data_IF_937397837860
#
_entry.id   IF_937397837860
#
_cell.length_a   1.000
_cell.length_b   1.000
_cell.length_c   1.000
_cell.angle_alpha   90.00
_cell.angle_beta   90.00
_cell.angle_gamma   90.00
#
_symmetry.space_group_name_H-M   'P 1'
#
loop_
_entity.id
_entity.type
_entity.pdbx_description
1 polymer ?
#
# COMPACT_ATOMS: atom_id res chain seq x y z
N UNK A 1 -23.37 -5.95 -8.12
CA UNK A 1 -23.84 -5.34 -9.95
C UNK A 1 -22.58 -4.90 -10.54
N UNK A 2 -21.80 -3.83 -9.19
CA UNK A 2 -20.23 -3.81 -9.87
C UNK A 2 -18.99 -4.38 -10.39
N UNK A 3 -19.11 -5.69 -9.76
CA UNK A 3 -18.02 -6.70 -9.77
C UNK A 3 -18.11 -7.58 -11.06
N UNK A 4 -19.33 -7.51 -11.93
CA UNK A 4 -19.38 -7.39 -13.35
C UNK A 4 -18.87 -6.65 -14.27
N UNK A 5 -19.34 -5.82 -13.97
CA UNK A 5 -18.88 -4.61 -14.67
C UNK A 5 -16.93 -4.72 -14.92
N UNK A 6 -16.41 -4.36 -13.79
CA UNK A 6 -15.39 -4.50 -13.41
C UNK A 6 -14.52 -5.55 -14.30
N UNK A 7 -15.05 -6.83 -14.08
CA UNK A 7 -14.32 -8.18 -14.62
C UNK A 7 -14.36 -8.38 -16.89
N UNK A 8 -15.49 -7.23 -16.92
CA UNK A 8 -15.62 -7.46 -18.51
C UNK A 8 -15.11 -6.33 -18.88
N UNK A 9 -14.99 -5.63 -18.34
CA UNK A 9 -13.80 -4.14 -19.04
C UNK A 9 -12.77 -4.60 -18.64
N UNK A 10 -11.79 -4.78 -17.75
CA UNK A 10 -10.73 -5.83 -17.39
C UNK A 10 -10.42 -6.99 -18.68
N UNK A 11 -11.47 -7.55 -18.58
CA UNK A 11 -11.26 -8.95 -19.77
C UNK A 11 -11.28 -8.20 -21.31
N UNK A 12 -12.07 -6.92 -21.53
CA UNK A 12 -11.76 -6.32 -22.80
C UNK A 12 -10.34 -5.59 -23.00
N UNK A 13 -10.01 -4.60 -21.86
CA UNK A 13 -8.68 -4.24 -21.95
C UNK A 13 -7.65 -5.02 -22.35
N UNK A 14 -7.15 -6.44 -21.82
CA UNK A 14 -6.81 -7.32 -21.69
C UNK A 14 -6.44 -7.57 -23.50
N UNK A 15 -7.53 -8.34 -24.18
CA UNK A 15 -7.70 -8.14 -25.50
C UNK A 15 -7.68 -7.47 -26.64
N UNK A 16 -8.05 -6.05 -25.88
CA UNK A 16 -7.49 -4.91 -26.92
C UNK A 16 -5.90 -4.25 -26.20
N UNK A 17 -5.10 -4.61 -25.73
CA UNK A 17 -3.92 -4.26 -25.07
C UNK A 17 -4.11 -2.89 -24.50
N UNK A 18 -5.11 -2.74 -23.73
CA UNK A 18 -5.60 -1.02 -23.23
C UNK A 18 -5.09 -0.87 -21.79
N UNK A 19 -3.66 -0.87 -21.67
CA UNK A 19 -2.95 -1.47 -20.59
C UNK A 19 -3.00 -0.11 -19.81
N UNK A 20 -3.33 1.63 -19.65
CA UNK A 20 -3.74 2.19 -19.33
C UNK A 20 -5.64 2.16 -18.62
N UNK A 21 -6.02 1.47 -19.26
CA UNK A 21 -7.88 1.36 -18.62
C UNK A 21 -7.94 -0.05 -17.79
N UNK A 22 -6.73 -0.91 -17.94
CA UNK A 22 -6.10 -2.12 -17.05
C UNK A 22 -5.68 -2.47 -15.99
N UNK A 23 -4.69 -1.08 -15.94
CA UNK A 23 -4.28 -0.38 -14.52
C UNK A 23 -4.92 0.24 -13.80
N UNK A 24 -6.19 1.05 -14.72
CA UNK A 24 -7.15 1.81 -13.48
C UNK A 24 -7.99 1.25 -12.90
N UNK A 25 -8.53 -0.07 -13.48
CA UNK A 25 -9.90 -0.67 -13.08
C UNK A 25 -9.01 -1.83 -12.55
N UNK A 26 -8.10 -2.07 -12.27
CA UNK A 26 -7.10 -3.28 -11.38
C UNK A 26 -6.90 -2.37 -10.08
N UNK A 27 -6.88 -1.07 -10.31
CA UNK A 27 -6.48 -0.73 -8.97
C UNK A 27 -7.36 -0.17 -8.38
N UNK A 28 -8.76 -0.50 -8.48
CA UNK A 28 -9.79 -0.70 -7.95
C UNK A 28 -9.80 -1.73 -6.68
N UNK A 29 -9.48 -1.35 -5.06
CA UNK A 29 -9.61 -2.17 -4.63
C UNK A 29 -10.83 -2.38 -3.82
N UNK A 30 -12.00 -2.12 -3.71
CA UNK A 30 -13.33 -2.66 -3.17
C UNK A 30 -14.56 -2.22 -3.93
N UNK A 31 -15.67 -2.50 -3.04
CA UNK A 31 -17.29 -2.46 -3.67
C UNK A 31 -17.21 -1.08 -4.50
N UNK A 32 -16.86 -0.32 -3.54
CA UNK A 32 -17.13 1.59 -4.19
C UNK A 32 -15.73 1.77 -4.68
N UNK A 33 -16.61 2.10 -6.86
CA UNK A 33 -15.76 2.33 -7.96
C UNK A 33 -15.31 3.90 -7.08
N UNK A 34 -13.87 3.95 -7.06
CA UNK A 34 -12.99 4.98 -7.00
C UNK A 34 -12.99 5.96 -7.98
N UNK A 35 -12.68 7.32 -8.09
CA UNK A 35 -12.72 8.34 -9.06
C UNK A 35 -12.66 8.27 -10.41
N UNK A 36 -10.97 7.54 -10.70
CA UNK A 36 -10.56 7.49 -11.54
C UNK A 36 -10.79 6.32 -12.94
N UNK A 37 -11.40 5.01 -11.72
CA UNK A 37 -11.99 3.86 -12.58
C UNK A 37 -13.80 4.32 -12.74
N UNK A 38 -13.97 5.25 -11.89
CA UNK A 38 -15.50 5.50 -12.32
C UNK A 38 -15.60 6.39 -13.63
N UNK A 39 -14.52 7.58 -13.61
CA UNK A 39 -14.55 8.00 -14.95
C UNK A 39 -13.99 7.33 -16.03
N UNK A 40 -13.17 6.61 -16.29
CA UNK A 40 -13.15 5.35 -17.48
C UNK A 40 -14.38 4.50 -17.94
N UNK A 41 -15.50 4.32 -16.81
CA UNK A 41 -16.40 3.26 -16.93
C UNK A 41 -17.69 4.68 -17.62
N UNK A 42 -17.71 5.75 -17.07
CA UNK A 42 -18.58 6.75 -17.78
C UNK A 42 -18.31 7.25 -19.24
N UNK A 43 -16.87 7.61 -19.89
CA UNK A 43 -16.46 7.26 -20.67
C UNK A 43 -16.78 6.14 -21.42
N UNK A 44 -16.63 4.91 -21.61
CA UNK A 44 -16.76 3.69 -21.57
C UNK A 44 -18.71 3.89 -21.79
N UNK A 45 -19.08 3.86 -21.36
CA UNK A 45 -20.73 3.83 -21.35
C UNK A 45 -21.01 5.41 -22.31
N UNK A 46 -20.83 6.75 -21.80
CA UNK A 46 -20.89 7.35 -23.01
C UNK A 46 -20.42 6.99 -24.66
N UNK A 47 -19.40 6.09 -24.47
CA UNK A 47 -19.60 5.84 -26.17
C UNK A 47 -20.29 4.65 -26.80
N UNK A 48 -20.67 3.74 -25.33
CA UNK A 48 -21.38 2.84 -26.09
C UNK A 48 -23.07 3.53 -25.99
N UNK A 49 -23.12 4.86 -25.64
CA UNK A 49 -24.37 5.25 -25.53
C UNK A 49 -25.50 4.63 -24.59
N UNK A 50 -25.09 4.08 -23.51
CA UNK A 50 -25.88 2.98 -22.44
C UNK A 50 -25.36 3.87 -21.37
N UNK A 51 -26.36 3.48 -20.25
CA UNK A 51 -25.75 3.47 -18.81
C UNK A 51 -24.72 2.54 -18.42
N UNK A 52 -23.47 3.08 -17.32
CA UNK A 52 -22.79 2.26 -16.90
C UNK A 52 -23.51 0.59 -16.57
N UNK A 53 -24.38 0.62 -15.88
CA UNK A 53 -25.07 -0.64 -15.62
C UNK A 53 -25.26 -1.65 -16.69
N UNK A 54 -25.41 -0.95 -17.89
CA UNK A 54 -25.83 -2.19 -19.42
C UNK A 54 -24.65 -2.30 -19.89
N UNK A 55 -23.96 -1.80 -19.82
CA UNK A 55 -22.05 -2.16 -20.47
C UNK A 55 -22.26 -3.68 -20.81
N UNK A 56 -22.13 -4.98 -19.58
CA UNK A 56 -22.10 -6.34 -19.94
C UNK A 56 -23.06 -6.44 -20.79
N UNK A 57 -24.35 -5.77 -21.21
CA UNK A 57 -25.40 -6.40 -22.15
C UNK A 57 -24.94 -5.90 -23.73
N UNK A 58 -23.95 -5.06 -23.50
CA UNK A 58 -23.29 -4.66 -24.86
C UNK A 58 -22.69 -5.56 -25.79
N UNK A 59 -22.46 -5.69 -27.04
CA UNK A 59 -21.93 -6.68 -27.58
C UNK A 59 -20.29 -6.17 -27.67
N UNK A 60 -19.68 -7.73 -27.32
CA UNK A 60 -18.06 -7.48 -27.06
C UNK A 60 -17.22 -6.86 -27.92
N UNK A 61 -17.52 -6.57 -29.37
CA UNK A 61 -16.84 -5.97 -30.29
C UNK A 61 -16.91 -4.49 -29.66
N UNK A 62 -18.19 -4.03 -29.34
CA UNK A 62 -18.00 -2.56 -29.18
C UNK A 62 -17.96 -1.98 -28.09
N UNK A 63 -17.80 -3.08 -26.48
CA UNK A 63 -16.96 -2.82 -25.40
C UNK A 63 -15.49 -2.75 -25.73
N UNK A 64 -14.76 -3.58 -26.47
CA UNK A 64 -13.31 -3.17 -26.95
C UNK A 64 -12.90 -2.41 -27.79
N UNK A 65 -13.89 -2.08 -28.81
CA UNK A 65 -13.90 -0.49 -29.19
C UNK A 65 -13.81 0.93 -28.29
N UNK A 66 -14.72 1.15 -27.93
CA UNK A 66 -14.95 1.93 -26.13
C UNK A 66 -13.74 1.29 -25.61
N UNK A 67 -12.99 0.70 -24.67
CA UNK A 67 -12.06 0.46 -24.47
C UNK A 67 -11.02 0.76 -24.99
N UNK A 68 -10.27 0.45 -26.05
CA UNK A 68 -9.69 1.22 -26.55
C UNK A 68 -9.64 2.58 -26.97
N UNK A 69 -10.77 3.30 -27.41
CA UNK A 69 -10.70 4.71 -27.42
C UNK A 69 -10.31 5.05 -26.50
N UNK A 70 -10.81 4.82 -24.78
CA UNK A 70 -11.05 5.36 -23.84
C UNK A 70 -9.48 5.30 -23.19
N UNK A 71 -8.82 4.14 -23.67
CA UNK A 71 -7.33 3.83 -23.46
C UNK A 71 -6.23 4.72 -23.88
N UNK A 72 -6.80 5.65 -24.92
CA UNK A 72 -6.21 6.44 -26.00
C UNK A 72 -7.18 8.13 -25.68
N UNK A 73 -8.10 8.37 -24.63
CA UNK A 73 -8.48 9.27 -24.66
C UNK A 73 -7.44 10.41 -23.90
N UNK A 74 -7.16 11.62 -24.33
CA UNK A 74 -5.94 12.69 -23.92
C UNK A 74 -6.58 13.14 -22.30
N UNK A 75 -7.73 12.73 -21.97
CA UNK A 75 -8.36 13.06 -20.61
C UNK A 75 -8.16 12.23 -19.53
N UNK A 76 -8.59 11.29 -19.93
CA UNK A 76 -7.87 10.14 -19.00
C UNK A 76 -6.35 9.36 -18.92
N UNK A 77 -5.87 10.27 -20.09
CA UNK A 77 -4.40 10.20 -19.82
C UNK A 77 -3.56 10.78 -18.84
N UNK A 78 -4.09 11.74 -19.27
CA UNK A 78 -3.56 13.14 -18.25
C UNK A 78 -3.43 13.11 -16.87
N UNK A 79 -5.18 12.56 -16.19
CA UNK A 79 -5.33 12.30 -14.78
C UNK A 79 -4.84 11.12 -14.69
N UNK A 80 -4.26 9.76 -15.45
CA UNK A 80 -3.57 8.57 -14.86
C UNK A 80 -1.83 9.48 -14.86
N UNK A 81 -1.40 10.26 -15.64
CA UNK A 81 -0.05 10.92 -15.40
C UNK A 81 -0.28 11.60 -14.53
N UNK A 82 -1.21 12.22 -13.85
CA UNK A 82 -1.06 13.21 -12.38
C UNK A 82 -0.78 12.64 -11.32
N UNK A 83 -1.87 11.31 -11.39
CA UNK A 83 -2.03 9.89 -10.24
C UNK A 83 -0.57 9.66 -10.23
N UNK A 84 0.04 9.03 -11.07
CA UNK A 84 1.51 9.24 -10.67
C UNK A 84 2.40 9.96 -10.39
N UNK A 85 2.29 11.62 -10.89
CA UNK A 85 3.03 12.14 -10.46
C UNK A 85 3.30 12.63 -8.95
N UNK A 86 1.66 12.69 -8.48
CA UNK A 86 1.30 12.47 -7.25
C UNK A 86 2.26 11.62 -6.26
N UNK A 87 1.96 10.31 -6.62
CA UNK A 87 2.59 9.29 -5.66
C UNK A 87 3.90 9.59 -5.96
N UNK A 88 4.71 9.99 -7.14
CA UNK A 88 6.23 9.81 -7.34
C UNK A 88 6.30 10.91 -6.21
N UNK A 89 6.09 12.21 -6.30
CA UNK A 89 5.91 13.66 -5.69
C UNK A 89 5.72 12.80 -3.78
N UNK A 90 4.74 11.84 -3.77
CA UNK A 90 4.92 11.73 -2.43
C UNK A 90 6.18 10.69 -1.77
N UNK A 91 6.65 9.76 -2.61
CA UNK A 91 7.87 8.85 -2.16
C UNK A 91 9.33 10.40 -2.33
N UNK A 92 9.42 10.94 -3.05
CA UNK A 92 10.29 12.02 -3.51
C UNK A 92 10.41 12.64 -2.00
N UNK A 93 8.94 13.07 -1.07
CA UNK A 93 8.98 13.86 -0.33
C UNK A 93 8.93 13.26 1.34
N UNK A 94 8.69 11.68 0.99
CA UNK A 94 9.86 10.45 1.79
C UNK A 94 11.11 10.67 1.76
N UNK A 95 11.65 10.55 0.19
CA UNK A 95 13.78 10.71 0.96
C UNK A 95 13.43 12.00 1.23
N UNK A 96 13.17 13.26 1.16
CA UNK A 96 13.43 14.83 1.20
C UNK A 96 13.11 14.50 2.90
N UNK A 97 12.59 13.60 3.49
CA UNK A 97 12.73 13.89 4.86
C UNK A 97 13.90 13.49 5.76
N UNK A 98 14.98 12.38 4.82
CA UNK A 98 16.39 11.69 5.04
C UNK A 98 17.30 13.07 5.01
N UNK A 99 16.69 14.31 4.38
CA UNK A 99 17.74 15.34 4.38
C UNK A 99 17.69 16.64 5.18
N UNK A 100 16.77 17.18 5.15
CA UNK A 100 16.77 18.74 6.31
C UNK A 100 15.98 17.92 7.62
N UNK A 101 15.32 16.86 7.95
CA UNK A 101 14.92 16.60 8.92
C UNK A 101 15.23 14.88 9.30
N UNK A 102 16.75 14.98 8.94
CA UNK A 102 17.02 13.44 9.57
C UNK A 102 16.82 12.91 10.45
N UNK A 103 17.20 14.05 11.65
CA UNK A 103 17.18 13.39 13.48
C UNK A 103 15.84 13.36 13.99
N UNK A 104 14.75 13.88 13.24
CA UNK A 104 13.36 13.40 13.74
C UNK A 104 12.76 12.18 13.11
N UNK A 105 14.04 11.93 12.07
CA UNK A 105 13.51 10.35 11.55
C UNK A 105 14.58 9.18 11.93
N UNK A 106 15.99 9.78 12.46
CA UNK A 106 17.06 9.02 13.05
C UNK A 106 16.32 8.02 13.80
N UNK A 107 16.00 8.38 14.65
CA UNK A 107 15.56 8.00 15.96
C UNK A 107 15.13 6.24 15.72
N UNK A 108 14.18 6.04 13.94
CA UNK A 108 13.78 5.08 13.55
C UNK A 108 14.30 4.03 13.69
N UNK A 109 15.37 4.40 12.34
CA UNK A 109 16.37 3.20 12.50
C UNK A 109 17.47 2.73 13.37
N UNK A 110 17.65 4.01 14.09
CA UNK A 110 18.39 3.65 15.28
C UNK A 110 18.26 2.68 16.68
N UNK A 111 16.63 2.92 16.95
CA UNK A 111 16.25 2.06 17.79
C UNK A 111 15.74 0.47 17.25
N UNK A 112 15.57 0.10 16.00
CA UNK A 112 15.46 -0.86 15.37
C UNK A 112 16.74 -1.57 15.41
N UNK A 113 17.83 -1.33 15.40
CA UNK A 113 19.45 -1.22 15.04
C UNK A 113 19.77 -2.05 16.69
N UNK A 114 19.26 -1.01 17.42
CA UNK A 114 19.55 -1.15 18.76
C UNK A 114 19.21 -2.26 19.69
N UNK A 115 17.87 -2.36 19.73
CA UNK A 115 17.33 -3.32 19.79
C UNK A 115 17.54 -4.76 19.47
N UNK A 116 17.85 -4.49 17.67
CA UNK A 116 18.69 -5.84 16.80
C UNK A 116 19.78 -6.43 17.50
N UNK A 117 20.88 -5.72 17.84
CA UNK A 117 21.88 -5.58 18.87
C UNK A 117 21.64 -6.42 19.98
N UNK A 118 20.52 -5.54 20.65
CA UNK A 118 20.65 -5.85 22.21
C UNK A 118 20.15 -7.63 22.08
N UNK A 119 19.10 -8.05 21.19
CA UNK A 119 19.01 -9.62 20.96
C UNK A 119 20.04 -10.69 20.66
N UNK A 120 21.07 -9.81 20.06
CA UNK A 120 22.24 -10.43 19.36
C UNK A 120 23.03 -10.68 20.31
N UNK A 121 23.43 -9.87 21.32
CA UNK A 121 23.83 -9.65 22.16
C UNK A 121 23.65 -10.37 23.63
N UNK A 122 22.56 -10.61 23.85
CA UNK A 122 21.64 -11.34 24.81
C UNK A 122 21.73 -12.79 24.82
N UNK A 123 21.54 -13.22 23.63
CA UNK A 123 21.16 -14.49 23.22
C UNK A 123 22.23 -15.49 22.72
N UNK A 124 23.32 -14.25 21.67
CA UNK A 124 24.08 -15.24 21.41
C UNK A 124 25.67 -15.31 22.03
N UNK A 125 25.73 -13.19 22.14
CA UNK A 125 27.25 -12.74 22.12
C UNK A 125 27.68 -13.20 24.00
N UNK A 126 26.52 -12.61 24.89
CA UNK A 126 27.24 -13.41 26.55
C UNK A 126 27.26 -14.87 25.89
N UNK A 127 26.84 -15.78 25.71
CA UNK A 127 26.71 -17.29 25.71
C UNK A 127 27.90 -17.53 24.89
N UNK A 128 28.55 -16.90 24.16
CA UNK A 128 29.70 -17.66 23.52
C UNK A 128 30.59 -16.67 24.13
N UNK A 129 30.66 -15.42 24.71
CA UNK A 129 31.84 -14.81 24.94
C UNK A 129 31.99 -15.85 26.99
N UNK A 130 31.35 -16.03 27.46
CA UNK A 130 30.92 -16.30 28.74
C UNK A 130 31.84 -17.88 28.74
N UNK A 131 31.54 -18.48 27.65
CA UNK A 131 32.17 -20.17 26.91
C UNK A 131 33.54 -19.61 26.41
N UNK A 132 33.96 -18.65 25.54
CA UNK A 132 35.14 -19.01 25.34
C UNK A 132 36.19 -18.46 26.67
N UNK A 133 35.97 -17.16 27.12
CA UNK A 133 36.53 -16.01 28.00
C UNK A 133 36.30 -16.52 29.60
N UNK A 134 35.87 -17.77 29.91
CA UNK A 134 35.21 -18.33 31.19
C UNK A 134 34.24 -16.86 32.06
N UNK A 135 34.12 -16.03 31.44
CA UNK A 135 33.59 -14.73 32.39
C UNK A 135 32.15 -14.82 32.43
N UNK A 136 31.82 -14.52 33.77
CA UNK A 136 30.34 -14.46 33.95
C UNK A 136 29.58 -13.46 33.82
N UNK A 137 29.61 -12.54 32.09
CA UNK A 137 28.91 -11.39 32.36
C UNK A 137 27.03 -11.55 32.51
N UNK A 138 26.70 -11.10 33.11
CA UNK A 138 25.30 -11.34 33.54
C UNK A 138 24.56 -10.62 32.04
N UNK A 139 23.75 -11.65 31.56
CA UNK A 139 22.46 -11.53 30.42
C UNK A 139 21.73 -10.26 31.18
N UNK A 140 20.97 -9.43 30.18
CA UNK A 140 20.05 -8.40 30.99
C UNK A 140 18.63 -9.42 30.39
N UNK A 141 17.39 -8.84 31.38
CA UNK A 141 16.84 -10.09 31.71
C UNK A 141 15.64 -10.32 29.94
N UNK A 142 14.87 -10.81 30.24
CA UNK A 142 14.38 -11.47 28.78
C UNK A 142 13.08 -10.46 28.98
N UNK A 143 12.76 -10.73 29.68
CA UNK A 143 11.08 -9.92 30.17
C UNK A 143 11.33 -8.35 29.60
N UNK A 144 12.21 -7.35 30.19
CA UNK A 144 12.46 -6.36 30.13
C UNK A 144 12.91 -6.12 28.60
N UNK A 145 13.60 -7.04 27.89
CA UNK A 145 14.14 -6.77 26.43
C UNK A 145 12.94 -6.96 25.50
N UNK A 146 12.35 -7.75 26.08
CA UNK A 146 10.66 -8.41 25.25
C UNK A 146 9.38 -7.32 25.05
N UNK A 147 9.48 -6.53 26.70
CA UNK A 147 8.60 -5.56 26.90
C UNK A 147 9.04 -4.37 26.04
N UNK A 148 10.46 -3.85 26.13
CA UNK A 148 10.44 -2.33 25.27
C UNK A 148 10.85 -2.81 23.98
N UNK A 149 10.99 -3.87 23.24
CA UNK A 149 10.57 -4.42 21.80
C UNK A 149 9.06 -4.56 21.34
N UNK A 150 8.09 -4.67 22.60
CA UNK A 150 6.62 -4.42 22.55
C UNK A 150 6.43 -3.26 22.01
N UNK A 151 6.44 -2.55 23.11
CA UNK A 151 6.82 -0.86 23.10
C UNK A 151 6.44 -0.55 21.94
N UNK A 152 8.31 -0.71 21.32
CA UNK A 152 8.91 0.01 20.21
C UNK A 152 7.81 -0.33 18.96
N UNK A 153 7.81 -1.91 18.39
CA UNK A 153 6.88 -2.39 17.53
C UNK A 153 5.07 -2.00 17.82
N UNK A 154 4.46 -1.53 18.94
CA UNK A 154 3.25 -1.04 19.29
C UNK A 154 3.32 0.16 18.84
N UNK A 155 4.28 1.25 19.11
CA UNK A 155 4.44 2.71 18.69
C UNK A 155 4.84 2.77 16.72
N UNK A 156 5.85 2.02 16.89
CA UNK A 156 6.05 2.21 15.12
C UNK A 156 5.24 1.65 14.03
N UNK A 157 5.18 -0.27 14.25
CA UNK A 157 4.15 -0.64 13.55
C UNK A 157 2.42 -0.26 13.86
N UNK A 158 2.25 -0.04 14.81
CA UNK A 158 0.45 -0.27 15.49
C UNK A 158 0.00 0.83 15.89
N UNK A 159 0.76 2.02 15.87
CA UNK A 159 -0.12 3.29 16.50
C UNK A 159 -1.94 3.01 15.77
N UNK A 160 -2.14 2.92 14.91
CA UNK A 160 -3.44 2.67 14.29
C UNK A 160 -4.19 1.13 15.41
N UNK A 161 -3.59 0.02 15.33
CA UNK A 161 -4.22 -1.07 15.68
C UNK A 161 -4.13 -1.58 17.08
N UNK A 162 -3.30 -0.65 18.02
CA UNK A 162 -3.23 -0.04 19.41
C UNK A 162 -4.60 0.58 19.69
N UNK A 163 -5.00 2.24 18.88
CA UNK A 163 -5.74 2.92 18.85
C UNK A 163 -6.97 1.96 18.64
N UNK A 164 -7.36 1.37 17.87
CA UNK A 164 -8.43 0.37 17.03
C UNK A 164 -8.56 -0.74 18.43
N UNK A 165 -7.38 -1.00 18.73
CA UNK A 165 -8.10 -1.97 19.92
C UNK A 165 -7.98 -1.58 21.33
N UNK A 166 -7.41 -0.05 21.45
CA UNK A 166 -8.18 0.48 23.04
C UNK A 166 -9.43 0.91 22.54
N UNK A 167 -9.95 1.36 21.48
CA UNK A 167 -11.46 2.24 21.04
C UNK A 167 -12.28 1.27 21.29
N UNK A 168 -11.88 -0.06 20.52
CA UNK A 168 -12.73 -1.73 20.58
C UNK A 168 -13.14 -2.00 22.04
N UNK A 169 -11.87 -1.45 23.06
CA UNK A 169 -12.16 -2.30 24.39
C UNK A 169 -12.22 -1.38 25.70
N UNK A 170 -12.02 -0.12 25.73
CA UNK A 170 -12.38 1.25 26.24
C UNK A 170 -12.84 2.45 25.55
N UNK A 171 -13.10 2.26 24.43
CA UNK A 171 -13.86 3.32 23.76
C UNK A 171 -15.51 3.19 23.87
N UNK A 172 -16.12 3.77 24.67
CA UNK A 172 -17.63 3.83 24.72
C UNK A 172 -18.10 4.10 23.05
#
# INVERSE_FOLDING_TARGET
>A
MSTSIIDVLKQSAIRTGSNVVKDIISAQLGPTIGGLAGSVIDTVAGQLGVTPAEIPSCPQDQIDQAVSCANSDPEILKLYVEAHRLTTDLFKAEMAKGGEAWWTWAWRPFWMWLLAFLWVWNGIVVSVVNGVLGTGIVSMPWEALGAITATYTAMYLGGHTAKDLAQKRWGK
#
